data_IF_485042308456
#
_entry.id   IF_485042308456
#
_cell.length_a   1.000
_cell.length_b   1.000
_cell.length_c   1.000
_cell.angle_alpha   90.00
_cell.angle_beta   90.00
_cell.angle_gamma   90.00
#
_symmetry.space_group_name_H-M   'P 1'
#
loop_
_entity.id
_entity.type
_entity.pdbx_description
1 polymer ?
#
# COMPACT_ATOMS: atom_id res chain seq x y z
N UNK A 1 9.46 -22.05 -31.03
CA UNK A 1 9.83 -21.19 -32.02
C UNK A 1 9.88 -19.65 -31.25
N UNK A 2 11.07 -19.61 -30.86
CA UNK A 2 10.83 -18.00 -30.23
C UNK A 2 10.92 -16.86 -30.93
N UNK A 3 10.33 -16.14 -30.70
CA UNK A 3 10.02 -14.79 -31.48
C UNK A 3 11.05 -13.67 -31.50
N UNK A 4 12.53 -13.92 -32.14
CA UNK A 4 13.25 -12.72 -32.27
C UNK A 4 12.89 -11.57 -32.83
N UNK A 5 12.61 -10.13 -31.74
CA UNK A 5 12.78 -8.71 -32.66
C UNK A 5 14.12 -8.38 -32.38
N UNK A 6 14.66 -7.94 -33.62
CA UNK A 6 15.99 -7.22 -33.82
C UNK A 6 15.80 -5.80 -33.82
N UNK A 7 16.22 -5.63 -32.81
CA UNK A 7 16.25 -3.97 -32.62
C UNK A 7 17.48 -3.91 -33.64
N UNK A 8 17.72 -2.72 -33.75
CA UNK A 8 18.51 -1.64 -34.92
C UNK A 8 20.21 -1.40 -34.55
N UNK A 9 20.51 -2.18 -33.14
CA UNK A 9 21.99 -1.87 -32.21
C UNK A 9 22.72 -3.41 -32.02
N UNK A 10 21.86 -4.33 -32.99
CA UNK A 10 22.77 -5.76 -31.55
C UNK A 10 22.33 -5.90 -30.57
N UNK A 11 21.95 -5.54 -29.61
CA UNK A 11 21.48 -5.56 -28.28
C UNK A 11 19.99 -6.68 -28.31
N UNK A 12 20.19 -7.73 -27.77
CA UNK A 12 19.00 -8.24 -28.21
C UNK A 12 18.67 -8.53 -26.55
N UNK A 13 17.75 -7.45 -26.10
CA UNK A 13 17.53 -7.13 -24.90
C UNK A 13 15.84 -8.65 -24.92
N UNK A 14 16.95 -9.93 -24.04
CA UNK A 14 15.50 -10.67 -23.42
C UNK A 14 14.94 -10.34 -22.21
N UNK A 15 13.40 -9.89 -23.11
CA UNK A 15 12.31 -9.25 -22.18
C UNK A 15 12.05 -10.46 -20.61
N UNK A 16 12.33 -11.79 -21.26
CA UNK A 16 12.32 -12.81 -20.52
C UNK A 16 12.93 -13.04 -19.11
N UNK A 17 11.99 -12.96 -18.24
CA UNK A 17 13.01 -13.13 -16.87
C UNK A 17 12.03 -13.74 -16.07
N UNK A 18 12.02 -15.57 -15.74
CA UNK A 18 11.25 -15.66 -15.17
C UNK A 18 11.47 -15.69 -13.42
N UNK A 19 12.21 -15.55 -13.42
CA UNK A 19 12.65 -14.58 -11.89
C UNK A 19 11.87 -14.17 -11.29
N UNK A 20 11.52 -12.64 -12.48
CA UNK A 20 10.24 -11.75 -11.67
C UNK A 20 8.77 -12.22 -12.06
N UNK A 21 8.54 -13.52 -13.13
CA UNK A 21 7.60 -13.92 -13.55
C UNK A 21 7.13 -14.99 -12.28
N UNK A 22 8.06 -15.73 -11.35
CA UNK A 22 7.81 -16.40 -10.10
C UNK A 22 7.36 -15.32 -9.27
N UNK A 23 8.54 -13.85 -9.01
CA UNK A 23 8.09 -13.20 -7.80
C UNK A 23 6.87 -12.84 -7.96
N UNK A 24 6.28 -12.19 -8.93
CA UNK A 24 4.97 -11.67 -9.20
C UNK A 24 3.72 -12.63 -9.11
N UNK A 25 4.08 -13.99 -9.74
CA UNK A 25 3.27 -15.14 -8.88
C UNK A 25 3.22 -15.45 -8.22
N UNK A 26 3.93 -15.47 -7.06
CA UNK A 26 4.31 -16.09 -5.77
C UNK A 26 3.14 -14.70 -4.76
N UNK A 27 3.17 -13.18 -5.23
CA UNK A 27 2.53 -12.31 -4.41
C UNK A 27 1.08 -12.27 -5.05
N UNK A 28 0.50 -12.93 -6.34
CA UNK A 28 -0.45 -13.02 -6.92
C UNK A 28 -1.07 -14.10 -5.81
N UNK A 29 -0.44 -15.22 -5.68
CA UNK A 29 -1.15 -16.67 -5.15
C UNK A 29 -1.22 -16.16 -3.80
N UNK A 30 -0.38 -15.02 -2.84
CA UNK A 30 -0.69 -15.26 -1.61
C UNK A 30 -1.22 -13.73 -1.53
N UNK A 31 -1.47 -13.15 -2.14
CA UNK A 31 -2.06 -11.48 -1.71
C UNK A 31 -3.73 -11.85 -1.83
N UNK A 32 -4.28 -12.69 -3.43
CA UNK A 32 -5.68 -12.76 -3.31
C UNK A 32 -6.02 -13.53 -2.26
N UNK A 33 -5.72 -14.54 -2.26
CA UNK A 33 -6.65 -15.05 -0.29
C UNK A 33 -6.38 -14.13 0.58
N UNK A 34 -5.39 -14.11 1.32
CA UNK A 34 -5.10 -13.73 1.92
C UNK A 34 -6.08 -11.93 2.07
N UNK A 35 -5.66 -10.78 1.31
CA UNK A 35 -6.98 -9.82 0.97
C UNK A 35 -8.38 -10.18 1.04
N UNK A 36 -8.73 -11.25 -0.17
CA UNK A 36 -10.38 -11.07 -0.14
C UNK A 36 -11.05 -11.67 1.34
N UNK A 37 -10.16 -12.59 2.18
CA UNK A 37 -10.52 -13.36 3.36
C UNK A 37 -10.65 -11.71 4.19
N UNK A 38 -9.29 -11.45 4.35
CA UNK A 38 -9.51 -9.93 5.28
C UNK A 38 -10.52 -9.35 5.27
N UNK A 39 -10.99 -8.71 3.80
CA UNK A 39 -12.22 -8.11 3.08
C UNK A 39 -13.14 -8.60 3.74
N UNK A 40 -13.58 -9.79 3.36
CA UNK A 40 -14.88 -10.65 3.71
C UNK A 40 -14.68 -10.21 5.29
N UNK A 41 -13.99 -10.85 6.10
CA UNK A 41 -13.71 -10.71 7.85
C UNK A 41 -14.15 -9.07 8.03
N UNK A 42 -13.47 -7.66 7.95
CA UNK A 42 -13.61 -6.90 8.27
C UNK A 42 -15.18 -6.08 7.76
N UNK A 43 -15.42 -6.82 6.38
CA UNK A 43 -17.12 -6.24 6.22
C UNK A 43 -18.16 -6.95 6.86
N UNK A 44 -18.23 -8.31 7.22
CA UNK A 44 -19.12 -9.18 8.15
C UNK A 44 -18.92 -8.78 10.24
N UNK A 45 -17.65 -8.43 10.68
CA UNK A 45 -17.49 -8.21 11.62
C UNK A 45 -17.56 -6.90 11.82
N UNK A 46 -17.45 -5.77 11.21
CA UNK A 46 -17.34 -4.36 11.39
C UNK A 46 -18.00 -3.10 11.06
N UNK A 47 -18.94 -3.74 10.24
CA UNK A 47 -20.32 -2.77 9.57
C UNK A 47 -19.68 -1.58 8.91
N UNK A 48 -18.78 -1.55 8.74
CA UNK A 48 -17.85 0.23 8.50
C UNK A 48 -18.30 1.30 9.29
N UNK A 49 -18.32 0.58 10.97
CA UNK A 49 -19.23 1.76 11.53
C UNK A 49 -17.47 2.46 12.03
N UNK A 50 -16.34 1.84 12.49
CA UNK A 50 -15.18 2.68 12.67
C UNK A 50 -14.13 3.33 11.56
N UNK A 51 -13.55 4.33 11.96
CA UNK A 51 -12.95 5.07 10.98
C UNK A 51 -11.79 4.21 10.88
N UNK A 52 -11.02 3.50 11.38
CA UNK A 52 -9.90 2.68 11.01
C UNK A 52 -10.42 1.55 10.51
N UNK A 53 -11.94 0.66 10.52
CA UNK A 53 -12.19 -0.16 9.52
C UNK A 53 -12.23 0.43 7.78
N UNK A 54 -12.41 1.60 7.86
CA UNK A 54 -13.21 2.32 6.55
C UNK A 54 -11.37 2.45 5.42
N UNK A 55 -10.92 2.73 6.47
CA UNK A 55 -9.32 2.94 5.70
C UNK A 55 -8.96 1.07 5.15
N UNK A 56 -8.64 0.54 6.60
CA UNK A 56 -8.61 -1.18 6.11
C UNK A 56 -9.37 -1.52 5.31
N UNK A 57 -9.95 -1.39 5.02
CA UNK A 57 -11.39 -2.06 4.03
C UNK A 57 -10.76 -1.61 2.20
N UNK A 58 -10.82 -0.37 2.65
CA UNK A 58 -10.05 0.15 0.72
C UNK A 58 -8.49 -0.17 0.64
N UNK A 59 -7.97 -0.29 2.02
CA UNK A 59 -6.52 -0.72 1.70
C UNK A 59 -6.18 -2.12 1.24
N UNK A 60 -7.19 -3.27 1.54
CA UNK A 60 -7.84 -4.17 1.24
C UNK A 60 -8.22 -4.32 -0.41
N UNK A 61 -9.30 -3.50 -0.84
CA UNK A 61 -9.66 -3.14 -2.28
C UNK A 61 -8.52 -2.57 -3.29
N UNK A 62 -7.69 -1.46 -2.55
CA UNK A 62 -6.59 -1.35 -3.52
C UNK A 62 -5.44 -2.95 -3.52
N UNK A 63 -5.20 -3.43 -2.86
CA UNK A 63 -4.10 -4.52 -2.65
C UNK A 63 -4.74 -5.46 -3.63
N UNK A 64 -6.12 -5.95 -3.56
CA UNK A 64 -7.36 -6.59 -4.72
C UNK A 64 -6.93 -6.29 -6.10
N UNK A 65 -7.19 -4.57 -6.18
CA UNK A 65 -7.22 -4.50 -7.66
C UNK A 65 -5.06 -4.22 -7.93
N UNK A 66 -4.51 -4.34 -7.01
CA UNK A 66 -2.82 -4.90 -7.68
C UNK A 66 -2.93 -6.00 -8.11
N UNK A 67 -3.46 -7.44 -7.47
CA UNK A 67 -3.42 -8.37 -7.79
C UNK A 67 -3.79 -8.99 -8.85
N UNK A 68 -4.99 -8.45 -9.11
CA UNK A 68 -6.02 -8.11 -10.18
C UNK A 68 -5.05 -7.91 -11.84
N UNK A 69 -4.00 -6.89 -11.37
CA UNK A 69 -3.33 -6.80 -12.48
C UNK A 69 -2.31 -7.10 -12.52
N UNK A 70 -1.51 -8.23 -11.85
CA UNK A 70 -0.64 -9.05 -11.94
C UNK A 70 -0.31 -10.39 -13.24
N UNK A 71 -1.56 -10.85 -13.02
CA UNK A 71 -1.43 -12.50 -14.22
C UNK A 71 -0.85 -11.63 -15.31
N UNK A 72 -1.12 -10.54 -15.91
CA UNK A 72 -0.73 -10.34 -17.04
C UNK A 72 0.83 -9.44 -17.23
N UNK A 73 1.47 -9.15 -16.07
CA UNK A 73 2.82 -8.98 -15.66
C UNK A 73 3.37 -10.27 -15.57
N UNK A 74 2.70 -11.11 -14.77
CA UNK A 74 3.40 -12.40 -14.95
C UNK A 74 3.52 -13.52 -16.55
N UNK A 75 2.94 -13.28 -17.58
CA UNK A 75 2.80 -13.56 -18.90
C UNK A 75 3.90 -12.90 -19.61
N UNK A 76 3.65 -11.66 -19.21
CA UNK A 76 4.75 -10.53 -20.10
C UNK A 76 5.95 -11.02 -19.60
N UNK A 77 6.47 -11.04 -18.32
CA UNK A 77 7.93 -12.01 -17.86
C UNK A 77 8.12 -13.26 -18.10
N UNK A 78 7.22 -13.98 -18.52
CA UNK A 78 7.16 -15.56 -18.73
C UNK A 78 7.45 -15.77 -20.56
N UNK A 79 7.00 -14.69 -20.86
CA UNK A 79 6.38 -15.05 -22.46
C UNK A 79 7.59 -14.08 -23.09
N UNK A 80 8.15 -12.77 -22.97
CA UNK A 80 8.87 -12.12 -23.32
C UNK A 80 7.99 -11.07 -24.03
N UNK A 81 6.34 -11.31 -24.03
CA UNK A 81 5.47 -10.77 -25.36
C UNK A 81 3.99 -10.10 -24.29
N UNK A 82 3.53 -8.86 -24.96
CA UNK A 82 2.41 -8.19 -24.88
C UNK A 82 1.08 -8.96 -25.75
N UNK A 83 0.22 -9.36 -24.80
CA UNK A 83 -1.04 -9.95 -25.94
C UNK A 83 -1.73 -9.25 -25.81
N UNK A 84 -2.28 -8.31 -25.70
CA UNK A 84 -3.27 -6.93 -25.54
C UNK A 84 -3.22 -5.57 -26.17
N UNK A 85 -3.96 -4.95 -26.58
CA UNK A 85 -3.76 -3.39 -26.75
C UNK A 85 -3.09 -2.73 -25.84
N UNK A 86 -2.47 -1.17 -26.43
CA UNK A 86 -2.32 -0.37 -25.98
C UNK A 86 -2.53 0.15 -24.65
N UNK A 87 -4.18 0.19 -24.77
CA UNK A 87 -5.28 0.20 -23.73
C UNK A 87 -4.97 0.04 -22.56
N UNK A 88 -4.96 -1.81 -22.88
CA UNK A 88 -4.94 -2.69 -21.59
C UNK A 88 -3.83 -2.19 -20.61
N UNK A 89 -2.67 -2.15 -21.30
CA UNK A 89 -0.88 -1.92 -20.62
C UNK A 89 -1.23 -0.80 -19.91
N UNK A 90 -2.17 0.13 -20.53
CA UNK A 90 -2.10 1.36 -19.58
C UNK A 90 -2.90 1.42 -18.41
N UNK A 91 -3.92 0.78 -18.18
CA UNK A 91 -4.82 0.21 -17.56
C UNK A 91 -3.88 -0.72 -16.43
N UNK A 92 -3.41 -1.27 -16.89
CA UNK A 92 -2.75 -2.73 -15.87
C UNK A 92 -1.58 -1.80 -15.22
N UNK A 93 -0.85 -1.39 -15.66
CA UNK A 93 0.44 -0.60 -15.52
C UNK A 93 -0.05 0.61 -14.24
N UNK A 94 -0.99 1.47 -14.53
CA UNK A 94 -1.56 2.56 -13.92
C UNK A 94 -2.34 1.62 -12.45
N UNK A 95 -3.65 0.54 -12.66
CA UNK A 95 -3.30 -0.03 -11.45
C UNK A 95 -2.75 -0.06 -10.70
N UNK A 96 -1.41 -0.81 -10.68
CA UNK A 96 -0.28 -1.36 -10.42
C UNK A 96 0.52 -0.17 -8.96
N UNK A 97 0.11 1.06 -10.62
CA UNK A 97 1.14 2.52 -9.47
C UNK A 97 0.34 3.07 -8.41
N UNK A 98 -1.55 3.02 -8.71
CA UNK A 98 -2.34 3.52 -8.04
C UNK A 98 -2.22 2.81 -6.51
N UNK A 99 -1.97 1.29 -6.72
CA UNK A 99 -1.76 0.68 -5.37
C UNK A 99 -0.46 1.15 -4.49
N UNK A 100 0.39 1.33 -5.00
CA UNK A 100 1.42 1.91 -4.49
C UNK A 100 1.57 3.59 -3.97
N UNK A 101 0.86 4.07 -4.53
CA UNK A 101 0.06 5.48 -3.65
C UNK A 101 -0.59 5.09 -2.64
N UNK A 102 -2.00 4.96 -3.19
CA UNK A 102 -3.11 4.38 -2.40
C UNK A 102 -2.84 3.47 -1.20
N UNK A 103 -1.89 2.52 -1.05
CA UNK A 103 -1.34 2.24 0.10
C UNK A 103 -0.76 2.77 1.10
N UNK A 104 0.30 3.74 0.19
CA UNK A 104 1.03 3.98 1.18
C UNK A 104 -0.13 5.49 1.97
N UNK A 105 -0.91 6.31 1.36
CA UNK A 105 -1.69 7.23 1.86
C UNK A 105 -2.50 6.50 2.81
N UNK A 106 -2.84 5.12 3.13
CA UNK A 106 -4.17 4.45 3.56
C UNK A 106 -3.83 3.59 5.03
N UNK A 107 -2.00 3.60 4.84
CA UNK A 107 -1.26 3.17 6.12
C UNK A 107 -1.14 4.75 6.38
N UNK A 108 -0.94 5.19 6.20
CA UNK A 108 -0.38 6.86 6.94
C UNK A 108 -1.91 7.19 7.46
N UNK A 109 -2.91 7.22 6.67
CA UNK A 109 -4.27 7.56 8.04
C UNK A 109 -4.23 6.88 8.93
N UNK A 110 -4.17 5.09 8.68
CA UNK A 110 -4.70 4.58 9.73
C UNK A 110 -3.29 4.62 10.90
N UNK A 111 -2.50 4.71 10.51
CA UNK A 111 -1.52 5.54 11.48
C UNK A 111 -1.93 6.92 12.58
N UNK A 112 -2.36 7.74 12.12
CA UNK A 112 -3.25 9.26 11.97
C UNK A 112 -4.18 8.53 12.85
N UNK A 113 -5.00 7.64 12.65
CA UNK A 113 -6.41 7.10 13.13
C UNK A 113 -5.89 6.88 14.36
N UNK A 114 -5.31 5.59 14.65
CA UNK A 114 -4.42 5.38 15.85
C UNK A 114 -3.77 6.13 16.67
N UNK A 115 -3.36 6.79 16.08
CA UNK A 115 -2.44 8.00 16.79
C UNK A 115 -3.55 9.12 17.45
N UNK A 116 -4.65 9.44 17.29
CA UNK A 116 -5.42 10.37 17.76
C UNK A 116 -6.24 8.93 18.68
N UNK A 117 -6.29 8.21 18.02
CA UNK A 117 -6.91 7.17 19.27
C UNK A 117 -6.47 7.11 20.89
N UNK A 118 -5.03 6.80 20.48
CA UNK A 118 -4.17 6.49 21.77
C UNK A 118 -4.07 8.16 22.68
N UNK A 119 -3.54 8.54 21.49
CA UNK A 119 -2.97 10.40 22.43
C UNK A 119 -4.31 11.20 22.84
N UNK A 120 -4.94 11.42 21.62
CA UNK A 120 -6.35 12.06 21.83
C UNK A 120 -7.66 11.72 21.92
N UNK A 121 -8.01 10.57 22.54
CA UNK A 121 -8.95 10.07 22.75
C UNK A 121 -10.55 11.02 22.73
N UNK A 122 -10.48 11.55 23.78
CA UNK A 122 -11.66 12.99 23.98
C UNK A 122 -11.91 13.73 22.77
N UNK A 123 -10.61 14.07 22.41
CA UNK A 123 -10.17 15.23 21.92
C UNK A 123 -10.79 15.26 20.02
N UNK A 124 -10.34 13.89 19.56
CA UNK A 124 -10.39 13.44 18.64
C UNK A 124 -11.50 12.85 17.92
N UNK A 125 -12.22 12.36 18.89
CA UNK A 125 -13.87 11.82 18.58
C UNK A 125 -14.79 12.72 17.61
N UNK A 126 -14.60 13.71 17.37
CA UNK A 126 -15.37 14.52 16.25
C UNK A 126 -14.68 14.12 14.40
N UNK A 127 -13.63 13.95 14.47
CA UNK A 127 -12.76 13.45 13.45
C UNK A 127 -13.16 12.23 13.25
N UNK A 128 -12.95 11.57 14.50
CA UNK A 128 -13.01 9.66 14.23
C UNK A 128 -14.39 9.50 14.04
N UNK A 129 -15.00 9.90 12.95
CA UNK A 129 -16.51 9.24 12.45
C UNK A 129 -16.60 8.62 11.34
N UNK A 130 -17.22 7.90 11.10
CA UNK A 130 -17.69 6.66 9.55
C UNK A 130 -17.55 8.10 8.58
N UNK A 131 -18.49 9.26 8.64
CA UNK A 131 -18.85 9.78 7.69
C UNK A 131 -17.83 10.65 7.06
N UNK A 132 -16.60 11.39 8.38
CA UNK A 132 -15.55 11.71 7.79
C UNK A 132 -13.94 10.96 7.59
N UNK A 133 -14.30 9.56 7.70
CA UNK A 133 -13.43 8.49 7.20
C UNK A 133 -13.95 8.07 5.83
N UNK A 134 -14.97 8.20 5.25
CA UNK A 134 -15.88 8.03 3.94
C UNK A 134 -15.30 9.70 2.91
N UNK A 135 -15.50 10.25 3.53
CA UNK A 135 -15.18 11.67 3.08
C UNK A 135 -13.54 11.53 2.72
N UNK A 136 -12.95 11.11 3.43
CA UNK A 136 -11.00 11.62 3.40
C UNK A 136 -10.89 9.99 2.55
N UNK A 137 -12.01 8.31 2.33
CA UNK A 137 -11.38 8.12 0.94
C UNK A 137 -11.64 8.41 -0.01
N UNK A 138 -12.58 9.09 -0.30
CA UNK A 138 -13.29 9.62 -1.58
C UNK A 138 -11.95 10.69 -2.23
N UNK A 139 -11.63 11.48 -1.20
CA UNK A 139 -10.60 12.42 -1.68
C UNK A 139 -9.20 11.75 -1.96
N UNK A 140 -9.12 10.54 -0.88
CA UNK A 140 -7.76 9.96 -1.80
C UNK A 140 -7.92 9.11 -2.78
N UNK A 141 -8.87 8.63 -3.34
CA UNK A 141 -9.64 7.74 -4.36
C UNK A 141 -9.02 8.70 -5.51
N UNK A 142 -10.00 9.95 -5.43
CA UNK A 142 -9.73 11.23 -6.12
C UNK A 142 -8.36 11.68 -6.72
N UNK A 143 -7.55 11.98 -5.72
CA UNK A 143 -6.33 12.18 -4.97
C UNK A 143 -5.47 11.12 -6.48
N UNK A 144 -5.46 9.94 -6.27
CA UNK A 144 -4.56 9.49 -6.64
C UNK A 144 -4.81 8.80 -8.27
N UNK A 145 -5.96 9.33 -8.46
CA UNK A 145 -6.77 9.20 -9.63
C UNK A 145 -6.17 10.07 -10.84
N UNK A 146 -6.11 11.74 -10.09
CA UNK A 146 -5.79 12.94 -10.55
C UNK A 146 -4.22 12.43 -10.49
N UNK A 147 -3.31 12.43 -10.07
CA UNK A 147 -1.82 11.73 -9.98
C UNK A 147 -1.81 10.86 -11.20
N UNK A 148 -2.65 10.15 -11.64
CA UNK A 148 -2.42 9.03 -12.43
C UNK A 148 -2.69 9.43 -13.89
N UNK A 149 -3.03 10.85 -13.94
CA UNK A 149 -3.60 11.18 -15.24
C UNK A 149 -2.60 11.41 -16.07
N UNK A 150 -1.77 12.28 -15.86
CA UNK A 150 -0.33 13.18 -16.56
C UNK A 150 0.54 12.17 -16.36
N UNK A 151 0.61 10.98 -15.80
CA UNK A 151 1.25 10.08 -15.99
C UNK A 151 1.07 9.12 -16.91
N UNK A 152 0.05 8.33 -17.15
CA UNK A 152 -1.09 7.69 -18.05
C UNK A 152 -1.04 8.16 -19.43
N UNK A 153 -1.14 9.89 -19.77
CA UNK A 153 -1.04 10.29 -21.15
C UNK A 153 0.19 10.39 -21.27
N UNK A 154 1.72 10.56 -20.94
CA UNK A 154 2.69 10.42 -21.14
C UNK A 154 3.06 8.62 -21.35
N UNK A 155 2.86 8.17 -20.73
CA UNK A 155 3.10 6.67 -21.03
C UNK A 155 2.05 6.03 -22.41
N UNK A 156 1.03 6.60 -22.69
CA UNK A 156 0.41 6.36 -23.43
C UNK A 156 0.75 7.02 -24.95
N UNK A 157 1.46 8.29 -25.06
CA UNK A 157 2.25 9.09 -25.94
C UNK A 157 3.81 8.04 -26.22
N UNK A 158 4.26 7.65 -25.37
CA UNK A 158 5.32 6.58 -25.44
C UNK A 158 4.89 5.52 -26.59
N UNK A 159 3.86 5.05 -25.86
CA UNK A 159 3.50 3.24 -26.34
C UNK A 159 3.18 4.01 -27.95
N UNK A 160 2.47 5.28 -28.08
CA UNK A 160 2.08 5.18 -29.90
C UNK A 160 3.50 5.86 -30.54
N UNK A 161 4.64 6.01 -29.95
CA UNK A 161 5.83 6.25 -30.75
C UNK A 161 6.62 4.52 -30.92
N UNK A 162 6.38 4.12 -30.06
CA UNK A 162 7.28 2.80 -30.00
C UNK A 162 6.34 1.63 -30.72
N UNK A 163 6.95 1.70 -32.12
CA UNK A 163 6.50 0.04 -32.94
C UNK A 163 6.02 -1.81 -32.33
N UNK A 164 6.79 -1.53 -30.98
CA UNK A 164 6.78 -2.39 -30.30
C UNK A 164 5.99 -2.71 -29.00
N UNK A 165 5.84 -4.14 -28.48
CA UNK A 165 4.72 -3.77 -27.54
C UNK A 165 5.25 -4.54 -26.45
N UNK A 166 5.91 -2.75 -25.96
CA UNK A 166 6.41 -3.06 -24.47
C UNK A 166 6.48 -2.43 -23.17
N UNK A 167 4.97 -3.13 -22.66
CA UNK A 167 4.19 -2.93 -21.66
C UNK A 167 4.66 -2.56 -20.15
N UNK A 168 5.53 -3.48 -19.95
CA UNK A 168 6.86 -3.33 -18.94
C UNK A 168 8.27 -3.27 -18.62
N UNK A 169 8.29 -2.78 -19.99
CA UNK A 169 9.91 -2.07 -20.16
C UNK A 169 9.68 -0.62 -19.97
N UNK A 170 10.20 -0.23 -18.64
CA UNK A 170 9.87 0.94 -18.99
C UNK A 170 11.18 1.45 -18.95
N UNK A 171 12.03 1.78 -20.45
CA UNK A 171 13.09 2.58 -20.48
C UNK A 171 12.06 4.49 -20.69
N UNK A 172 11.68 4.87 -19.49
CA UNK A 172 11.95 6.46 -20.16
C UNK A 172 13.45 7.14 -20.16
N UNK A 173 13.64 7.83 -21.22
CA UNK A 173 14.41 8.65 -20.70
C UNK A 173 13.15 10.09 -20.41
N UNK A 174 12.65 10.15 -19.29
CA UNK A 174 11.88 11.21 -18.95
C UNK A 174 12.38 12.88 -18.90
N UNK A 175 12.61 13.53 -19.52
CA UNK A 175 12.53 14.46 -19.22
C UNK A 175 12.24 14.92 -17.90
N UNK A 176 12.84 15.21 -16.79
CA UNK A 176 12.54 15.58 -15.23
C UNK A 176 11.50 16.72 -15.14
N UNK A 177 9.97 15.87 -15.43
CA UNK A 177 9.51 16.92 -14.89
C UNK A 177 8.98 17.43 -13.39
N UNK A 178 8.19 18.25 -13.09
CA UNK A 178 8.13 18.74 -11.82
C UNK A 178 7.08 17.49 -11.21
N UNK A 179 5.79 16.82 -11.63
CA UNK A 179 5.71 15.27 -11.16
C UNK A 179 6.73 14.55 -10.42
N UNK A 180 7.49 14.36 -11.21
CA UNK A 180 8.55 13.19 -10.75
C UNK A 180 9.34 13.52 -8.99
N UNK A 181 9.35 14.88 -8.99
CA UNK A 181 9.26 15.32 -7.41
C UNK A 181 8.57 15.30 -6.40
N UNK A 182 6.73 15.37 -7.06
CA UNK A 182 5.90 15.07 -5.72
C UNK A 182 5.88 14.06 -5.24
N UNK A 183 6.33 12.77 -6.08
CA UNK A 183 6.31 11.30 -5.07
C UNK A 183 6.99 11.49 -4.22
N UNK A 184 8.96 11.32 -4.58
CA UNK A 184 9.36 11.07 -3.27
C UNK A 184 9.07 12.53 -2.11
N UNK A 185 8.69 13.21 -2.02
CA UNK A 185 8.24 14.53 -1.23
C UNK A 185 6.90 13.98 -0.73
N UNK A 186 6.12 13.13 -1.60
CA UNK A 186 5.10 12.51 -0.96
C UNK A 186 5.27 11.26 0.33
N UNK A 187 6.24 10.77 -0.44
CA UNK A 187 6.66 9.78 0.45
C UNK A 187 7.29 9.92 1.79
N UNK A 188 8.40 10.97 1.55
CA UNK A 188 9.35 11.75 2.78
C UNK A 188 8.10 12.24 3.43
N UNK A 189 7.00 12.97 3.48
CA UNK A 189 6.20 13.61 4.45
C UNK A 189 5.25 12.33 5.10
N UNK A 190 4.70 11.68 4.31
CA UNK A 190 4.27 10.43 4.81
C UNK A 190 5.11 9.39 5.69
N UNK A 191 6.51 9.55 5.53
CA UNK A 191 7.05 8.59 6.78
C UNK A 191 7.33 9.93 8.20
N UNK A 192 7.87 11.05 7.92
CA UNK A 192 7.91 11.96 8.49
C UNK A 192 6.45 11.37 9.73
N UNK A 193 5.44 12.18 8.86
CA UNK A 193 4.20 11.47 9.88
C UNK A 193 4.00 10.11 10.54
N UNK A 194 4.21 8.89 9.86
CA UNK A 194 4.68 7.73 10.37
C UNK A 194 5.61 7.74 11.97
N UNK A 195 6.83 8.54 11.68
CA UNK A 195 7.94 8.71 12.63
C UNK A 195 7.71 9.49 13.79
N UNK A 196 6.70 10.27 13.40
CA UNK A 196 5.93 11.40 14.43
C UNK A 196 4.94 10.44 15.36
N UNK A 197 3.85 9.68 14.75
CA UNK A 197 3.28 8.78 14.83
C UNK A 197 3.52 8.09 15.94
N UNK A 198 4.59 7.58 16.13
CA UNK A 198 5.70 6.35 16.47
C UNK A 198 5.85 6.84 17.44
N UNK A 199 6.69 7.65 17.41
CA UNK A 199 7.07 8.77 18.82
C UNK A 199 6.47 8.70 19.56
N UNK A 200 5.56 9.99 19.63
CA UNK A 200 4.25 10.17 20.53
C UNK A 200 3.79 8.92 21.00
N UNK A 201 3.00 7.74 20.41
CA UNK A 201 2.42 7.00 20.92
C UNK A 201 3.30 6.16 21.48
N UNK A 202 4.75 5.84 21.64
CA UNK A 202 5.62 5.19 22.13
C UNK A 202 5.92 6.44 23.48
N UNK A 203 5.72 7.30 23.62
CA UNK A 203 5.90 7.89 24.40
C UNK A 203 4.80 8.34 25.70
N UNK A 204 3.68 8.23 24.99
CA UNK A 204 2.50 8.41 25.94
C UNK A 204 2.38 7.26 26.70
N UNK A 205 2.04 5.80 26.02
CA UNK A 205 2.64 4.85 26.58
C UNK A 205 3.30 4.43 27.51
N UNK A 206 4.39 4.78 27.28
CA UNK A 206 5.29 4.52 28.46
C UNK A 206 5.40 5.58 29.01
N UNK A 207 4.80 6.75 29.29
CA UNK A 207 4.03 7.50 30.60
C UNK A 207 2.82 7.04 31.24
N UNK A 208 1.99 6.44 30.46
CA UNK A 208 0.87 5.74 30.98
C UNK A 208 0.49 4.53 31.54
N UNK A 209 1.71 3.54 30.78
CA UNK A 209 1.95 2.17 31.24
C UNK A 209 2.66 1.80 32.20
N UNK A 210 3.24 2.36 33.45
CA UNK A 210 4.08 2.27 33.87
C UNK A 210 3.65 1.05 35.48
N UNK A 211 1.87 1.08 35.26
CA UNK A 211 1.35 0.33 36.09
C UNK A 211 1.20 -1.08 35.74
N UNK A 212 1.78 -2.24 36.37
CA UNK A 212 2.56 -3.20 35.66
C UNK A 212 1.78 -4.55 35.53
N UNK A 213 0.74 -4.15 34.78
CA UNK A 213 -0.31 -5.39 34.14
C UNK A 213 -1.08 -5.30 32.71
N UNK A 214 -0.40 -4.99 32.19
CA UNK A 214 -1.05 -4.75 30.72
C UNK A 214 0.12 -4.83 29.39
N UNK A 215 1.11 -5.87 29.83
CA UNK A 215 2.29 -5.74 29.01
C UNK A 215 2.03 -6.19 27.31
N UNK A 216 0.83 -6.94 26.88
CA UNK A 216 0.59 -7.81 25.56
C UNK A 216 -0.39 -6.81 25.13
N UNK A 217 -1.20 -5.55 25.42
CA UNK A 217 -2.16 -4.85 25.09
C UNK A 217 -0.85 -3.83 24.55
N UNK A 218 0.31 -3.41 25.17
CA UNK A 218 1.24 -2.65 24.90
C UNK A 218 2.06 -3.32 23.76
N UNK A 219 2.39 -4.03 23.86
CA UNK A 219 2.75 -4.79 22.54
C UNK A 219 2.77 -4.74 21.20
N UNK A 220 1.43 -5.04 20.96
CA UNK A 220 0.46 -5.13 19.79
C UNK A 220 0.04 -3.62 19.31
N UNK A 221 -0.19 -2.84 20.07
CA UNK A 221 -0.09 -1.39 19.95
C UNK A 221 1.27 -1.27 19.08
N UNK A 222 2.42 -1.49 19.67
CA UNK A 222 3.96 -0.46 19.40
C UNK A 222 3.70 -1.15 17.93
N UNK A 223 3.64 -2.94 18.34
CA UNK A 223 3.70 -3.79 16.45
C UNK A 223 2.71 -2.90 15.41
N UNK A 224 2.13 -2.62 15.71
CA UNK A 224 1.49 -1.82 14.30
C UNK A 224 1.58 -0.59 13.86
N UNK A 225 2.34 -0.43 14.76
CA UNK A 225 3.03 1.32 14.39
C UNK A 225 4.56 0.98 13.97
N UNK A 226 4.87 -0.31 14.49
CA UNK A 226 6.06 -0.82 14.29
C UNK A 226 6.09 -1.31 12.67
N UNK A 227 5.18 -1.95 12.58
CA UNK A 227 4.90 -2.26 11.11
C UNK A 227 4.58 -1.36 10.40
N UNK A 228 3.36 -0.36 9.98
CA UNK A 228 3.27 0.73 9.12
C UNK A 228 4.62 1.60 9.37
N UNK A 229 5.62 1.74 9.87
CA UNK A 229 6.74 2.42 10.23
C UNK A 229 7.72 1.43 9.06
N UNK A 230 7.94 0.30 9.05
CA UNK A 230 8.68 -0.41 8.35
C UNK A 230 8.28 -0.67 7.04
N UNK A 231 6.86 -0.39 6.58
CA UNK A 231 6.78 -0.74 5.27
C UNK A 231 7.15 0.33 4.31
N UNK A 232 7.16 2.03 5.25
CA UNK A 232 7.96 2.75 4.14
C UNK A 232 9.07 2.58 3.61
N UNK A 233 10.52 2.34 4.53
CA UNK A 233 11.80 2.49 3.84
C UNK A 233 11.97 0.89 3.67
N UNK A 234 11.42 -0.02 3.49
CA UNK A 234 11.36 -1.37 2.91
C UNK A 234 10.50 -1.35 1.17
N UNK A 235 9.19 -0.75 1.27
CA UNK A 235 8.45 -0.93 0.22
C UNK A 235 8.09 0.50 -0.54
N UNK A 236 8.24 1.42 -0.08
CA UNK A 236 7.71 3.06 -0.65
C UNK A 236 8.59 3.81 -1.15
N UNK A 237 9.75 4.18 -0.47
CA UNK A 237 10.98 4.78 -0.21
C UNK A 237 12.02 4.20 -1.14
N UNK A 238 12.25 2.77 -1.36
CA UNK A 238 13.32 2.32 -2.49
C UNK A 238 12.81 3.19 -4.08
N UNK A 239 11.42 2.43 -4.01
CA UNK A 239 11.15 2.83 -5.77
C UNK A 239 11.20 4.72 -5.70
N UNK A 240 10.66 5.39 -4.66
CA UNK A 240 10.49 6.51 -4.67
C UNK A 240 11.71 7.38 -5.12
N UNK A 241 13.30 6.89 -4.56
CA UNK A 241 14.35 7.42 -4.35
C UNK A 241 14.82 6.77 -6.14
N UNK A 242 14.57 5.36 -6.16
CA UNK A 242 14.68 4.85 -7.70
C UNK A 242 14.50 5.80 -9.20
N UNK A 243 13.06 6.51 -9.02
CA UNK A 243 12.31 6.75 -10.08
C UNK A 243 13.04 8.22 -9.68
N UNK A 244 13.45 9.16 -8.43
CA UNK A 244 14.05 10.30 -8.64
C UNK A 244 15.45 10.61 -9.27
N UNK A 245 16.30 9.48 -8.50
CA UNK A 245 17.41 9.06 -8.97
C UNK A 245 17.27 8.42 -10.64
N UNK A 246 16.81 8.89 -11.54
CA UNK A 246 16.52 7.98 -12.57
C UNK A 246 17.25 6.86 -13.14
N UNK A 247 17.29 5.99 -11.94
CA UNK A 247 17.81 4.76 -12.02
C UNK A 247 16.55 3.29 -13.01
N UNK A 248 17.95 2.98 -13.85
CA UNK A 248 17.25 2.11 -15.30
C UNK A 248 16.82 1.09 -14.55
N UNK A 249 16.90 0.17 -13.43
CA UNK A 249 16.65 -1.36 -13.46
C UNK A 249 15.95 -1.14 -11.66
N UNK A 250 14.85 -0.10 -11.81
CA UNK A 250 13.74 -0.50 -11.22
C UNK A 250 12.53 -1.19 -10.90
N UNK A 251 12.94 -2.38 -11.70
CA UNK A 251 11.73 -4.14 -11.80
C UNK A 251 12.03 -5.11 -10.40
N UNK A 252 12.90 -4.84 -9.50
CA UNK A 252 13.23 -5.30 -8.75
C UNK A 252 12.69 -4.86 -7.50
N UNK A 253 12.76 -3.06 -7.20
CA UNK A 253 12.33 -1.82 -6.40
C UNK A 253 10.57 -2.16 -6.51
N UNK A 254 10.36 -2.22 -8.02
CA UNK A 254 8.87 -2.70 -8.05
C UNK A 254 8.29 -3.72 -7.76
N UNK A 255 8.71 -4.76 -7.75
CA UNK A 255 8.66 -6.08 -7.08
C UNK A 255 8.53 -6.16 -6.21
N UNK A 256 9.68 -5.56 -5.07
CA UNK A 256 9.22 -5.69 -4.11
C UNK A 256 8.60 -4.98 -2.73
N UNK A 257 7.80 -3.50 -3.91
CA UNK A 257 6.73 -2.74 -3.28
C UNK A 257 5.64 -3.78 -3.16
N UNK A 258 5.37 -4.49 -4.35
CA UNK A 258 4.35 -5.65 -4.75
C UNK A 258 3.94 -5.98 -3.46
N UNK A 259 5.35 -6.98 -2.34
CA UNK A 259 4.97 -7.60 -1.59
C UNK A 259 4.65 -7.16 -0.28
N UNK A 260 4.52 -5.72 -0.40
CA UNK A 260 4.00 -4.77 0.52
C UNK A 260 1.84 -5.52 1.03
N UNK A 261 1.52 -6.14 0.03
CA UNK A 261 0.02 -6.49 0.01
C UNK A 261 0.11 -7.53 0.67
N UNK A 262 0.92 -8.09 0.47
CA UNK A 262 1.25 -9.62 1.47
C UNK A 262 0.94 -9.19 2.81
N UNK A 263 1.67 -8.41 3.22
CA UNK A 263 1.88 -8.09 4.71
C UNK A 263 0.92 -6.90 5.34
N UNK A 264 -0.20 -6.04 4.21
CA UNK A 264 -0.99 -5.58 4.94
C UNK A 264 -2.41 -6.45 5.97
N UNK A 265 -2.53 -7.89 5.55
CA UNK A 265 -3.28 -8.62 6.36
C UNK A 265 -2.82 -8.51 7.71
N UNK A 266 -1.28 -8.64 7.90
CA UNK A 266 -0.97 -8.75 9.10
C UNK A 266 -1.02 -7.53 10.38
N UNK A 267 -1.23 -6.27 9.57
CA UNK A 267 -2.07 -5.17 9.88
C UNK A 267 -3.12 -5.04 10.46
N UNK A 268 -4.11 -5.83 9.61
CA UNK A 268 -5.63 -6.01 10.55
C UNK A 268 -5.85 -7.06 11.41
N UNK A 269 -4.55 -8.09 11.47
CA UNK A 269 -4.86 -8.91 12.31
C UNK A 269 -4.32 -8.06 13.85
N UNK A 270 -2.77 -7.77 13.96
CA UNK A 270 -2.88 -7.04 15.09
C UNK A 270 -3.77 -5.91 15.63
N UNK A 271 -4.23 -5.00 14.78
CA UNK A 271 -5.31 -4.32 14.83
C UNK A 271 -6.72 -4.34 15.30
N UNK A 272 -6.64 -5.69 15.15
CA UNK A 272 -7.85 -6.44 15.51
C UNK A 272 -7.72 -6.89 17.13
N UNK A 273 -6.70 -7.98 17.36
CA UNK A 273 -6.01 -8.34 18.71
C UNK A 273 -6.15 -7.08 19.68
N UNK A 274 -5.70 -5.93 19.22
CA UNK A 274 -5.55 -4.64 20.24
C UNK A 274 -6.95 -3.94 20.62
N UNK A 275 -8.01 -4.41 19.20
CA UNK A 275 -9.09 -3.79 19.71
C UNK A 275 -10.23 -4.44 20.50
N UNK A 276 -10.33 -5.88 20.27
CA UNK A 276 -10.77 -6.99 21.16
C UNK A 276 -10.20 -7.25 22.46
N UNK A 277 -8.91 -6.89 22.40
CA UNK A 277 -8.52 -7.05 24.38
C UNK A 277 -8.93 -6.06 24.90
N UNK A 278 -9.11 -4.60 23.95
CA UNK A 278 -9.37 -3.03 25.29
C UNK A 278 -10.95 -3.11 25.41
N UNK A 279 -11.86 -3.94 25.04
CA UNK A 279 -13.15 -4.04 24.44
C UNK A 279 -13.52 -5.19 25.58
N UNK A 280 -12.71 -6.53 26.01
CA UNK A 280 -12.92 -7.32 26.74
C UNK A 280 -12.62 -6.93 28.02
N UNK A 281 -11.22 -6.25 28.01
CA UNK A 281 -10.86 -5.27 29.64
C UNK A 281 -11.79 -4.24 30.17
N UNK A 282 -12.40 -3.66 29.47
CA UNK A 282 -13.49 -2.45 29.21
C UNK A 282 -14.87 -3.00 30.03
N UNK A 283 -15.16 -4.13 29.25
CA UNK A 283 -16.14 -4.97 29.58
C UNK A 283 -16.00 -5.60 31.15
N UNK A 284 -15.04 -6.14 31.21
CA UNK A 284 -14.41 -6.55 32.99
C UNK A 284 -14.36 -5.43 33.48
N UNK A 285 -14.07 -4.39 33.21
CA UNK A 285 -14.08 -3.19 34.30
C UNK A 285 -15.85 -2.61 34.77
N UNK A 286 -16.19 -2.60 34.02
CA UNK A 286 -17.98 -2.38 34.72
C UNK A 286 -18.54 -3.03 35.30
N UNK A 287 -18.14 -4.97 34.63
CA UNK A 287 -19.12 -5.63 35.48
C UNK A 287 -17.84 -6.18 36.89
N UNK A 288 -16.70 -4.89 37.34
CA UNK A 288 -16.52 -5.22 38.85
C UNK A 288 -17.03 -4.34 39.48
N UNK A 289 -17.35 -2.97 38.51
CA UNK A 289 -18.23 -1.32 39.27
C UNK A 289 -19.45 -2.24 39.76
N UNK A 290 -20.17 -2.75 38.69
CA UNK A 290 -21.62 -3.56 39.16
C UNK A 290 -21.63 -4.30 40.39
N UNK A 291 -20.45 -4.71 40.99
CA UNK A 291 -19.96 -6.12 41.90
C UNK A 291 -20.31 -5.40 43.16
N UNK A 292 -19.87 -4.15 43.03
CA UNK A 292 -19.18 -3.44 44.57
C UNK A 292 -20.29 -2.66 45.38
#
# INVERSE_FOLDING_TARGET
MSNMTVGENGTVSNTWNPTYGLAFGSVMVLGLPLNAVALWILLRRHSLKSTSAVFMVNLAISDLLLVVSLPMRVYFYATGTWPLNNMACIWITMLFRNNIRSSSIFITFISIDRLLAVVYPLRSRHLRTSSNAWRAVALIWLFVVVWNIPESVNFARFLNSTNEKTCFEFDPKPQPTSITYIQPVLVFTMLAVNIVSTALVSWTLHRRLNDSARISNKVNVMLIFAMNLMMFPVFFLPVSLAVFFEERRITGLICLASVNCCLDPLLYYFSFDGFWSRQEDVETSIARDDNR
#
